data_IF_791194072760
#
_entry.id   IF_791194072760
#
_cell.length_a   1.000
_cell.length_b   1.000
_cell.length_c   1.000
_cell.angle_alpha   90.00
_cell.angle_beta   90.00
_cell.angle_gamma   90.00
#
_symmetry.space_group_name_H-M   'P 1'
#
loop_
_entity.id
_entity.type
_entity.pdbx_description
1 polymer ?
#
# COMPACT_ATOMS: atom_id res chain seq x y z
N UNK A 1 6.61 -14.55 -0.55
CA UNK A 1 5.39 -13.72 0.28
C UNK A 1 4.21 -14.29 0.71
N UNK A 2 3.94 -15.31 0.78
CA UNK A 2 2.90 -15.72 1.12
C UNK A 2 1.53 -14.83 1.42
N UNK A 3 1.15 -14.20 2.39
CA UNK A 3 0.04 -13.62 2.40
C UNK A 3 -0.04 -12.39 1.46
N UNK A 4 1.45 -11.73 1.14
CA UNK A 4 0.74 -10.72 -0.23
C UNK A 4 0.03 -11.03 -1.63
N UNK A 5 0.80 -12.45 -1.41
CA UNK A 5 0.52 -12.90 -2.82
C UNK A 5 -0.94 -13.86 -2.90
N UNK A 6 -1.31 -14.16 -1.05
CA UNK A 6 -2.94 -14.80 -1.28
C UNK A 6 -3.69 -13.86 -1.45
N UNK A 7 -3.23 -12.12 -1.12
CA UNK A 7 -4.35 -11.34 -1.22
C UNK A 7 -4.16 -10.60 -2.65
N UNK A 8 -3.57 -9.98 -2.73
CA UNK A 8 -3.01 -9.36 -4.08
C UNK A 8 -2.10 -9.94 -5.45
N UNK A 9 -2.03 -11.68 -5.68
CA UNK A 9 -1.12 -11.83 -6.44
C UNK A 9 -1.80 -12.16 -7.44
N UNK A 10 -3.21 -13.13 -7.20
CA UNK A 10 -4.21 -13.24 -8.03
C UNK A 10 -5.05 -12.55 -8.17
N UNK A 11 -4.79 -11.74 -9.41
CA UNK A 11 -6.03 -10.76 -10.68
C UNK A 11 -7.50 -11.34 -9.78
N UNK A 12 -7.41 -12.15 -10.34
CA UNK A 12 -9.46 -12.63 -10.24
C UNK A 12 -9.78 -12.62 -8.70
N UNK A 13 -9.19 -13.10 -8.12
CA UNK A 13 -9.40 -13.03 -6.18
C UNK A 13 -10.06 -12.08 -5.90
N UNK A 14 -11.04 -12.47 -5.15
CA UNK A 14 -11.96 -11.84 -4.53
C UNK A 14 -11.02 -10.31 -3.36
N UNK A 15 -10.26 -11.31 -3.22
CA UNK A 15 -9.53 -9.86 -1.85
C UNK A 15 -8.34 -9.21 -2.80
N UNK A 16 -8.24 -9.66 -4.11
CA UNK A 16 -7.75 -9.00 -4.97
C UNK A 16 -8.04 -7.83 -5.55
N UNK A 17 -9.06 -8.12 -6.22
CA UNK A 17 -10.41 -6.98 -6.55
C UNK A 17 -11.26 -6.06 -5.45
N UNK A 18 -10.99 -6.29 -4.45
CA UNK A 18 -11.71 -5.99 -3.21
C UNK A 18 -10.73 -4.60 -2.53
N UNK A 19 -9.50 -5.05 -2.53
CA UNK A 19 -7.91 -4.15 -2.31
C UNK A 19 -7.76 -3.24 -3.42
N UNK A 20 -7.97 -3.52 -4.65
CA UNK A 20 -7.79 -2.74 -5.95
C UNK A 20 -8.77 -1.57 -5.83
N UNK A 21 -10.16 -2.11 -5.27
CA UNK A 21 -11.29 -1.16 -5.24
C UNK A 21 -11.50 -0.16 -4.18
N UNK A 22 -10.88 -0.87 -3.32
CA UNK A 22 -10.58 0.23 -1.73
C UNK A 22 -9.58 1.23 -2.30
N UNK A 23 -8.58 1.10 -3.55
CA UNK A 23 -7.03 1.57 -3.31
C UNK A 23 -7.76 2.68 -4.45
N UNK A 24 -9.03 2.53 -5.27
CA UNK A 24 -9.07 2.87 -6.13
C UNK A 24 -9.92 4.44 -5.18
N UNK A 25 -11.10 3.73 -5.05
CA UNK A 25 -12.17 4.74 -4.03
C UNK A 25 -11.48 5.78 -2.97
N UNK A 26 -10.15 5.05 -2.08
CA UNK A 26 -9.74 6.28 -1.32
C UNK A 26 -8.81 7.42 -2.39
N UNK A 27 -8.03 7.14 -3.39
CA UNK A 27 -7.87 7.71 -4.18
C UNK A 27 -8.18 8.70 -5.30
N UNK A 28 -9.52 8.39 -5.38
CA UNK A 28 -10.20 8.80 -6.53
C UNK A 28 -10.22 10.53 -5.57
N UNK A 29 -9.70 11.65 -6.80
CA UNK A 29 -9.73 12.98 -6.45
C UNK A 29 -8.86 13.96 -5.60
N UNK A 30 -8.41 12.70 -5.19
CA UNK A 30 -7.02 13.51 -3.75
C UNK A 30 -6.46 14.18 -4.92
N UNK A 31 -6.20 15.05 -4.12
CA UNK A 31 -4.97 16.53 -4.58
C UNK A 31 -3.27 16.05 -3.88
N UNK A 32 -2.73 16.49 -4.81
CA UNK A 32 -1.31 15.75 -4.87
C UNK A 32 -0.87 17.37 -4.25
N UNK A 33 0.43 17.02 -3.82
CA UNK A 33 1.08 18.54 -2.95
C UNK A 33 1.35 19.67 -4.70
N UNK A 34 1.63 19.23 -5.80
CA UNK A 34 1.56 20.33 -7.06
C UNK A 34 0.53 20.41 -7.39
N UNK A 35 -0.67 20.10 -7.06
CA UNK A 35 -2.47 20.40 -7.60
C UNK A 35 -2.34 19.54 -8.28
N UNK A 36 -2.03 19.00 -9.00
CA UNK A 36 -2.61 17.52 -9.36
C UNK A 36 -3.65 17.15 -8.78
N UNK A 37 -4.59 15.86 -9.44
CA UNK A 37 -5.84 15.08 -9.00
C UNK A 37 -4.98 13.87 -9.03
N UNK A 38 -5.63 12.70 -8.43
CA UNK A 38 -5.47 11.52 -8.96
C UNK A 38 -7.13 11.08 -9.27
N UNK A 39 -6.75 10.35 -10.46
CA UNK A 39 -8.05 9.29 -10.62
C UNK A 39 -7.66 8.32 -10.75
N UNK A 40 -8.60 7.45 -10.83
CA UNK A 40 -8.54 6.16 -10.83
C UNK A 40 -9.21 5.58 -12.65
N UNK A 41 -9.62 6.25 -12.94
CA UNK A 41 -10.08 6.44 -14.25
C UNK A 41 -9.42 6.92 -15.35
N UNK A 42 -8.30 7.05 -15.19
CA UNK A 42 -7.41 7.88 -16.16
C UNK A 42 -6.97 7.69 -17.22
N UNK A 43 -7.76 6.34 -18.01
CA UNK A 43 -7.36 5.65 -19.45
C UNK A 43 -7.75 6.32 -20.88
N UNK A 44 -8.73 7.80 -20.82
CA UNK A 44 -9.24 8.76 -21.43
C UNK A 44 -7.89 9.74 -21.64
N UNK A 45 -7.21 9.69 -20.38
CA UNK A 45 -6.49 10.83 -20.27
C UNK A 45 -4.95 10.32 -20.81
N UNK A 46 -4.56 8.95 -20.68
CA UNK A 46 -3.38 8.55 -21.18
C UNK A 46 -2.92 8.57 -22.50
N UNK A 47 -4.02 8.67 -23.23
CA UNK A 47 -4.15 8.89 -24.47
C UNK A 47 -3.20 10.18 -25.20
N UNK A 48 -3.43 11.19 -24.26
CA UNK A 48 -2.96 12.79 -24.39
C UNK A 48 -1.58 12.73 -23.88
N UNK A 49 -1.07 12.00 -23.82
CA UNK A 49 0.68 11.66 -23.01
C UNK A 49 1.17 12.81 -21.87
N UNK A 50 -0.16 12.56 -20.96
CA UNK A 50 -0.18 13.86 -20.23
C UNK A 50 -0.20 13.02 -18.62
N UNK A 51 -0.13 12.10 -18.45
CA UNK A 51 -0.71 11.06 -17.20
C UNK A 51 0.33 10.35 -16.82
N UNK A 52 0.56 10.17 -15.63
CA UNK A 52 1.40 9.68 -15.00
C UNK A 52 0.72 8.61 -14.15
N UNK A 53 1.35 7.21 -13.84
CA UNK A 53 0.73 6.37 -13.52
C UNK A 53 1.53 6.45 -11.86
N UNK A 54 0.48 5.77 -10.92
CA UNK A 54 0.95 5.51 -9.56
C UNK A 54 1.13 3.87 -9.47
N UNK A 55 2.05 3.27 -9.26
CA UNK A 55 2.04 1.58 -8.82
C UNK A 55 2.48 1.80 -7.56
N UNK A 56 1.81 0.45 -6.80
CA UNK A 56 3.10 0.11 -5.51
C UNK A 56 3.65 -1.55 -5.81
N UNK A 57 4.57 -1.45 -5.80
CA UNK A 57 5.57 -2.74 -5.47
C UNK A 57 5.39 -2.83 -4.05
N UNK A 58 5.16 -4.12 -3.47
CA UNK A 58 5.31 -5.04 -2.57
C UNK A 58 6.51 -5.82 -2.80
N UNK A 59 8.03 -5.65 -1.87
CA UNK A 59 9.22 -6.19 -1.98
C UNK A 59 9.58 -7.27 -1.05
N UNK A 60 9.17 -6.84 -0.33
CA UNK A 60 9.29 -8.07 0.76
C UNK A 60 8.17 -8.44 1.61
N UNK A 61 7.81 -9.15 2.54
CA UNK A 61 6.95 -9.41 3.79
C UNK A 61 8.01 -10.35 4.42
N UNK A 62 7.31 -9.91 5.79
CA UNK A 62 8.10 -10.82 7.18
C UNK A 62 6.75 -10.81 8.17
N UNK A 63 6.61 -11.98 8.34
CA UNK A 63 5.85 -12.16 9.72
C UNK A 63 6.59 -12.83 10.64
N UNK A 64 7.16 -12.69 11.73
CA UNK A 64 7.70 -12.40 13.30
C UNK A 64 6.87 -13.25 14.31
N UNK A 65 7.34 -13.89 14.99
CA UNK A 65 6.78 -15.17 16.35
C UNK A 65 7.40 -14.47 17.40
N UNK A 66 7.60 -13.89 18.66
CA UNK A 66 8.43 -13.52 19.69
C UNK A 66 7.70 -13.67 20.72
N UNK A 67 7.99 -14.65 21.76
CA UNK A 67 7.92 -15.25 23.11
C UNK A 67 8.40 -14.21 24.11
N UNK A 68 7.43 -13.52 24.80
CA UNK A 68 8.20 -12.58 25.37
C UNK A 68 8.09 -13.33 27.41
N UNK A 69 7.05 -13.83 27.33
CA UNK A 69 6.80 -14.55 28.53
C UNK A 69 5.79 -15.96 28.48
N UNK A 70 5.71 -17.10 29.62
CA UNK A 70 5.42 -18.02 29.28
C UNK A 70 3.88 -17.83 29.13
N UNK A 71 3.32 -16.69 28.80
CA UNK A 71 1.18 -16.47 28.50
C UNK A 71 1.68 -15.83 28.10
N UNK A 72 2.85 -14.70 27.04
CA UNK A 72 2.48 -13.77 26.07
C UNK A 72 3.49 -14.11 24.92
N UNK A 73 2.83 -14.01 24.00
CA UNK A 73 3.49 -13.44 22.70
C UNK A 73 3.23 -12.23 21.76
N UNK A 74 4.29 -11.97 20.62
CA UNK A 74 4.00 -11.10 20.35
C UNK A 74 4.41 -11.53 18.61
N UNK A 75 3.31 -10.94 17.94
CA UNK A 75 2.99 -11.13 16.38
C UNK A 75 3.61 -9.79 15.67
N UNK A 76 4.00 -9.88 15.09
CA UNK A 76 4.21 -8.65 14.37
C UNK A 76 4.30 -8.97 12.38
N UNK A 77 3.70 -8.30 11.72
CA UNK A 77 3.79 -8.26 10.52
C UNK A 77 4.33 -6.77 9.54
N UNK A 78 5.73 -7.31 8.96
CA UNK A 78 6.36 -6.10 7.92
C UNK A 78 6.25 -6.40 6.58
N UNK A 79 6.19 -5.19 6.18
CA UNK A 79 6.20 -5.14 4.42
C UNK A 79 7.11 -4.04 4.24
N UNK A 80 7.78 -4.12 3.13
CA UNK A 80 8.53 -2.95 2.45
C UNK A 80 7.97 -2.82 1.32
N UNK A 81 7.76 -1.56 0.88
CA UNK A 81 7.18 -1.32 -0.52
C UNK A 81 7.75 -0.18 -0.97
N UNK A 82 7.59 0.17 -2.39
CA UNK A 82 7.60 1.02 -3.30
C UNK A 82 6.85 2.14 -3.76
N UNK A 83 6.50 2.91 -3.88
CA UNK A 83 5.23 3.42 -4.72
C UNK A 83 6.36 4.01 -5.84
N UNK A 84 5.73 4.09 -6.82
CA UNK A 84 6.54 4.43 -8.38
C UNK A 84 5.56 5.18 -8.86
N UNK A 85 5.98 6.52 -9.41
CA UNK A 85 5.23 7.28 -10.15
C UNK A 85 5.94 7.06 -11.58
N UNK A 86 5.11 6.26 -12.71
CA UNK A 86 5.70 6.39 -14.02
C UNK A 86 5.06 7.26 -15.15
N UNK A 87 5.96 7.63 -15.67
CA UNK A 87 5.16 8.54 -17.27
C UNK A 87 5.01 7.81 -18.52
N UNK A 88 3.79 7.52 -18.74
CA UNK A 88 3.83 6.72 -19.69
C UNK A 88 4.60 7.12 -21.04
N UNK A 89 4.69 8.79 -21.18
CA UNK A 89 4.89 9.44 -22.39
C UNK A 89 6.19 8.97 -22.77
N UNK A 90 7.47 9.30 -21.69
CA UNK A 90 8.45 9.54 -21.36
C UNK A 90 9.08 8.05 -21.39
N UNK A 91 8.41 6.54 -20.90
CA UNK A 91 8.87 5.28 -20.35
C UNK A 91 9.80 5.16 -19.66
N UNK A 92 10.03 6.20 -18.57
CA UNK A 92 10.60 6.23 -17.24
C UNK A 92 9.72 6.76 -16.00
N UNK A 93 10.69 6.09 -14.88
CA UNK A 93 10.10 6.43 -13.77
C UNK A 93 10.42 7.67 -13.30
N UNK A 94 9.67 8.25 -12.72
CA UNK A 94 9.85 9.96 -12.15
C UNK A 94 10.40 10.33 -10.55
N UNK A 95 9.53 9.12 -9.83
CA UNK A 95 9.71 9.25 -8.57
C UNK A 95 9.38 7.76 -8.29
N UNK A 96 10.27 7.62 -7.10
CA UNK A 96 9.98 6.38 -6.43
C UNK A 96 10.35 6.59 -4.66
N UNK A 97 9.55 6.58 -3.89
CA UNK A 97 9.38 6.25 -2.66
C UNK A 97 9.18 5.28 -1.69
N UNK A 98 9.92 4.65 -1.25
CA UNK A 98 9.95 3.32 -0.12
C UNK A 98 9.30 3.82 0.51
N UNK A 99 8.72 3.07 1.52
CA UNK A 99 7.59 2.65 2.91
C UNK A 99 7.82 1.78 3.38
N UNK A 100 8.24 1.15 4.65
CA UNK A 100 8.34 0.32 5.66
C UNK A 100 7.03 0.18 5.85
N UNK A 101 6.33 -0.39 6.45
CA UNK A 101 5.30 -1.00 7.61
C UNK A 101 5.61 -1.70 8.23
N UNK A 102 4.83 -1.54 9.67
CA UNK A 102 5.11 -2.91 10.83
C UNK A 102 3.91 -2.55 11.16
N UNK A 103 3.14 -3.84 11.59
CA UNK A 103 1.51 -4.08 12.46
C UNK A 103 2.35 -4.83 12.89
N UNK A 104 1.31 -4.75 14.87
CA UNK A 104 1.75 -5.43 16.17
C UNK A 104 1.10 -5.77 16.51
N UNK A 105 0.83 -6.85 17.32
CA UNK A 105 -0.02 -6.97 18.39
C UNK A 105 0.49 -8.29 19.73
N UNK A 106 -0.13 -7.96 20.81
CA UNK A 106 0.25 -9.09 21.54
C UNK A 106 -0.58 -10.22 22.10
N UNK A 107 -0.41 -11.43 22.23
CA UNK A 107 -1.16 -12.22 22.22
C UNK A 107 -1.22 -13.22 23.18
N UNK A 108 -2.03 -13.24 24.34
CA UNK A 108 -2.22 -14.35 25.49
C UNK A 108 -1.64 -16.13 25.37
N UNK A 109 -2.01 -16.31 23.76
CA UNK A 109 -1.87 -17.22 23.30
C UNK A 109 -0.69 -17.29 22.07
N UNK A 110 0.33 -18.57 21.76
CA UNK A 110 0.81 -18.84 20.79
C UNK A 110 -0.12 -18.36 19.45
N UNK A 111 0.62 -17.41 18.51
CA UNK A 111 0.14 -17.70 17.16
C UNK A 111 -0.86 -18.40 16.74
N UNK A 112 -1.64 -18.56 16.29
CA UNK A 112 -2.14 -19.99 14.96
C UNK A 112 -2.09 -18.79 13.40
N UNK A 113 -2.18 -20.24 12.77
CA UNK A 113 -2.24 -19.35 11.58
C UNK A 113 -3.35 -18.21 10.96
N UNK A 114 -4.96 -18.52 12.30
CA UNK A 114 -5.73 -17.99 11.57
C UNK A 114 -5.04 -15.89 12.40
N UNK A 115 -4.63 -16.15 13.20
CA UNK A 115 -4.38 -14.97 13.70
C UNK A 115 -2.93 -14.43 12.72
N UNK A 116 -2.22 -15.05 11.91
CA UNK A 116 -0.95 -14.41 11.23
C UNK A 116 -2.11 -14.29 9.95
N UNK A 117 -3.45 -14.90 9.66
CA UNK A 117 -4.24 -13.80 8.19
C UNK A 117 -4.90 -12.97 8.81
N UNK A 118 -5.31 -12.67 10.15
CA UNK A 118 -5.88 -11.68 10.46
C UNK A 118 -5.05 -10.32 10.34
N UNK A 119 -3.79 -10.71 11.34
CA UNK A 119 -2.39 -9.33 10.57
C UNK A 119 -2.86 -8.96 9.55
N UNK A 120 -2.29 -10.05 9.09
CA UNK A 120 -2.27 -9.61 7.10
C UNK A 120 -3.13 -9.14 6.46
N UNK A 121 -4.50 -9.21 6.55
CA UNK A 121 -5.65 -8.85 6.68
C UNK A 121 -5.98 -7.65 6.89
N UNK A 122 -5.38 -7.05 7.89
CA UNK A 122 -5.63 -5.91 8.33
C UNK A 122 -4.24 -4.66 8.22
N UNK A 123 -2.99 -5.41 7.99
CA UNK A 123 -2.08 -4.57 7.16
C UNK A 123 -2.52 -3.93 5.83
N UNK A 124 -3.48 -5.03 4.71
CA UNK A 124 -4.00 -4.46 3.86
C UNK A 124 -4.90 -4.11 3.77
N UNK A 125 -5.74 -4.14 3.90
CA UNK A 125 -7.40 -3.29 3.80
C UNK A 125 -7.84 -2.53 5.13
N UNK A 126 -6.94 -2.30 6.00
CA UNK A 126 -7.00 -1.64 6.89
C UNK A 126 -8.21 -1.73 8.04
N UNK A 127 -8.98 -2.63 8.07
CA UNK A 127 -10.67 -3.33 8.20
C UNK A 127 -10.09 -3.44 9.77
N UNK A 128 -11.27 -2.56 10.42
CA UNK A 128 -11.51 -2.24 11.53
C UNK A 128 -12.23 -3.13 12.59
N UNK A 129 -11.87 -4.03 12.26
CA UNK A 129 -12.04 -5.44 13.40
C UNK A 129 -10.96 -5.20 14.21
N UNK A 130 -10.89 -4.01 14.88
CA UNK A 130 -9.79 -3.65 16.40
C UNK A 130 -10.38 -5.04 17.59
N UNK A 131 -11.62 -5.28 17.08
CA UNK A 131 -12.11 -6.29 18.07
C UNK A 131 -11.29 -8.07 17.91
N UNK A 132 -10.11 -7.73 16.83
CA UNK A 132 -9.52 -9.47 16.89
C UNK A 132 -8.38 -8.74 17.52
N UNK A 133 -7.76 -7.98 17.90
CA UNK A 133 -6.55 -7.87 18.86
C UNK A 133 -7.06 -6.75 19.34
N UNK A 134 -6.36 -6.66 20.81
CA UNK A 134 -6.88 -5.70 21.78
C UNK A 134 -5.56 -4.52 21.59
N UNK A 135 -4.21 -4.98 21.66
CA UNK A 135 -3.16 -4.17 21.68
C UNK A 135 -2.67 -3.81 19.97
N UNK A 136 -3.36 -3.57 19.17
CA UNK A 136 -2.85 -3.55 17.80
C UNK A 136 -2.65 -2.47 17.42
N UNK A 137 -0.94 -2.22 17.22
CA UNK A 137 -0.39 -1.05 16.60
C UNK A 137 0.17 -0.44 15.23
N UNK A 138 0.72 -0.11 14.66
CA UNK A 138 1.40 0.31 13.46
C UNK A 138 0.37 1.31 12.31
N UNK A 139 0.56 0.91 11.33
CA UNK A 139 0.18 1.79 9.99
C UNK A 139 -0.13 0.43 8.88
N UNK A 140 -1.39 1.05 8.16
CA UNK A 140 -1.50 0.49 7.43
C UNK A 140 -1.74 0.60 5.76
N UNK A 141 -1.32 -0.33 4.76
CA UNK A 141 -0.87 -0.26 3.50
C UNK A 141 -1.46 0.63 3.03
N UNK A 142 -3.09 0.42 2.65
CA UNK A 142 -3.85 1.46 1.83
C UNK A 142 -3.41 3.31 2.54
N UNK A 143 -3.16 3.29 3.71
CA UNK A 143 -3.02 4.54 4.95
C UNK A 143 -1.90 4.83 4.13
N UNK A 144 -0.78 4.46 4.29
CA UNK A 144 0.87 4.98 3.88
C UNK A 144 0.25 5.45 2.86
N UNK A 145 0.67 3.98 1.66
CA UNK A 145 0.36 4.51 0.50
C UNK A 145 -0.18 5.97 -0.14
N UNK A 146 -1.29 6.30 0.33
CA UNK A 146 -2.21 7.32 0.31
C UNK A 146 -1.35 9.18 0.66
N UNK A 147 -0.76 8.92 1.64
CA UNK A 147 -0.38 9.51 2.39
C UNK A 147 1.30 9.74 1.68
N UNK A 148 2.06 8.82 1.15
CA UNK A 148 3.26 8.93 0.18
C UNK A 148 3.16 9.34 -0.83
N UNK A 149 1.87 9.23 -1.61
CA UNK A 149 1.32 9.80 -2.94
C UNK A 149 0.78 11.47 -3.01
N UNK A 150 0.41 11.57 -1.60
CA UNK A 150 -0.09 12.86 -1.35
C UNK A 150 1.39 13.65 -1.09
N UNK A 151 2.15 13.45 -0.55
CA UNK A 151 3.03 13.89 -0.10
C UNK A 151 4.86 13.48 -1.29
N UNK A 152 3.91 12.99 -2.63
CA UNK A 152 4.73 12.63 -3.46
C UNK A 152 5.09 14.32 -4.73
N UNK A 153 6.39 14.80 -4.28
CA UNK A 153 6.53 15.94 -5.22
C UNK A 153 6.92 15.63 -6.41
N UNK A 154 5.97 16.03 -7.33
CA UNK A 154 6.15 15.24 -8.56
C UNK A 154 6.96 16.72 -9.09
N UNK A 155 8.26 16.90 -9.67
CA UNK A 155 8.99 18.02 -10.00
C UNK A 155 8.14 18.75 -10.84
N UNK A 156 8.27 19.91 -10.85
CA UNK A 156 7.80 20.20 -12.02
C UNK A 156 8.92 20.84 -13.49
N UNK A 157 9.75 19.66 -13.13
CA UNK A 157 10.45 19.81 -14.25
C UNK A 157 10.17 19.51 -15.52
N UNK A 158 8.91 18.99 -15.85
CA UNK A 158 8.81 19.05 -16.46
C UNK A 158 7.76 19.68 -17.73
N UNK A 159 7.18 20.56 -16.57
CA UNK A 159 7.23 22.56 -18.11
C UNK A 159 7.97 23.10 -18.73
N UNK A 160 9.20 22.63 -18.63
CA UNK A 160 10.08 23.02 -19.06
C UNK A 160 10.77 22.52 -20.36
N UNK A 161 10.15 21.37 -20.78
CA UNK A 161 10.46 20.67 -22.24
C UNK A 161 9.61 20.51 -23.33
N UNK A 162 8.29 21.66 -22.90
CA UNK A 162 7.49 21.67 -24.34
C UNK A 162 7.49 22.86 -24.39
N UNK A 163 8.79 23.37 -25.04
CA UNK A 163 9.14 24.46 -26.19
C UNK A 163 9.43 23.78 -27.94
N UNK A 164 8.50 23.57 -28.25
CA UNK A 164 8.80 23.63 -29.88
C UNK A 164 8.01 22.75 -30.30
#
# INVERSE_FOLDING_TARGET
MPYTFGIIGDEDSIKSTTFRKNLREKAEGKQLKNGAFLSANAQNRLKRGQALAVALAIERERMLETKLSDDEYQLSFDIDATILAFNFSEKAIVSSHPIKLTLLTSLSEKPTENDRSKLANIMFFGDREKEWFQDLSGSYLITEFMKAVQDTEIRQAWRSHIRV
#
